data_IF_629719700527
#
_entry.id   IF_629719700527
#
_cell.length_a   1.000
_cell.length_b   1.000
_cell.length_c   1.000
_cell.angle_alpha   90.00
_cell.angle_beta   90.00
_cell.angle_gamma   90.00
#
_symmetry.space_group_name_H-M   'P 1'
#
loop_
_entity.id
_entity.type
_entity.pdbx_description
1 polymer ?
#
# COMPACT_ATOMS: atom_id res chain seq x y z
N UNK A 1 -44.47 18.82 8.20
CA UNK A 1 -45.27 17.75 9.02
C UNK A 1 -43.85 17.11 9.63
N UNK A 2 -43.19 15.81 9.01
CA UNK A 2 -42.82 14.94 9.07
C UNK A 2 -41.11 15.74 10.03
N UNK A 3 -40.81 16.78 9.12
CA UNK A 3 -39.62 17.47 10.03
C UNK A 3 -39.78 18.10 10.78
N UNK A 4 -40.79 18.92 11.31
CA UNK A 4 -41.29 19.16 12.79
C UNK A 4 -41.61 18.23 13.62
N UNK A 5 -41.81 16.98 13.43
CA UNK A 5 -41.76 16.21 14.24
C UNK A 5 -40.53 15.49 15.06
N UNK A 6 -39.31 15.17 13.92
CA UNK A 6 -38.14 14.66 13.94
C UNK A 6 -37.57 16.36 14.72
N UNK A 7 -37.54 17.24 14.65
CA UNK A 7 -36.96 18.59 15.51
C UNK A 7 -37.78 18.89 16.81
N UNK A 8 -38.86 18.26 17.07
CA UNK A 8 -39.93 18.06 18.37
C UNK A 8 -39.18 17.63 19.34
N UNK A 9 -39.16 15.94 18.59
CA UNK A 9 -38.12 14.64 18.94
C UNK A 9 -36.97 14.42 19.19
N UNK A 10 -36.24 15.48 18.86
CA UNK A 10 -34.88 15.87 18.99
C UNK A 10 -34.82 16.86 20.28
N UNK A 11 -35.22 17.57 19.99
CA UNK A 11 -35.65 18.69 21.54
C UNK A 11 -36.02 18.01 22.94
N UNK A 12 -36.89 16.89 22.80
CA UNK A 12 -37.49 16.16 24.19
C UNK A 12 -36.38 15.28 23.97
N UNK A 13 -34.93 15.03 23.33
CA UNK A 13 -34.42 13.94 23.57
C UNK A 13 -32.89 14.43 24.16
N UNK A 14 -32.61 15.75 23.63
CA UNK A 14 -31.57 16.56 23.77
C UNK A 14 -30.91 17.14 25.67
N UNK A 15 -31.95 17.17 26.40
CA UNK A 15 -31.75 17.02 27.87
C UNK A 15 -31.00 15.73 28.44
N UNK A 16 -31.86 14.76 28.15
CA UNK A 16 -31.16 13.38 28.53
C UNK A 16 -30.56 12.32 27.85
N UNK A 17 -30.07 12.66 26.40
CA UNK A 17 -29.51 12.24 25.30
C UNK A 17 -28.67 11.66 25.22
N UNK A 18 -27.60 11.19 26.74
CA UNK A 18 -26.79 10.03 26.79
C UNK A 18 -27.55 8.97 27.20
N UNK A 19 -28.54 9.04 27.39
CA UNK A 19 -29.28 7.61 27.91
C UNK A 19 -29.79 6.64 27.06
N UNK A 20 -30.16 7.49 25.97
CA UNK A 20 -30.25 6.95 24.47
C UNK A 20 -29.15 6.71 23.13
N UNK A 21 -27.66 7.01 24.25
CA UNK A 21 -26.75 6.32 23.51
C UNK A 21 -26.32 5.14 23.30
N UNK A 22 -26.95 4.22 24.27
CA UNK A 22 -27.00 2.87 24.13
C UNK A 22 -27.73 2.01 22.99
N UNK A 23 -28.65 2.69 22.81
CA UNK A 23 -29.51 2.58 22.10
C UNK A 23 -28.97 1.98 20.08
N UNK A 24 -27.72 3.05 20.14
CA UNK A 24 -27.09 3.12 19.12
C UNK A 24 -25.69 2.55 19.31
N UNK A 25 -25.24 1.51 20.15
CA UNK A 25 -23.79 0.78 20.25
C UNK A 25 -24.50 -0.99 19.50
N UNK A 26 -23.79 -0.28 18.32
CA UNK A 26 -23.47 -1.47 17.06
C UNK A 26 -21.92 -2.15 17.45
N UNK A 27 -21.60 -2.53 18.00
CA UNK A 27 -20.18 -3.75 18.39
C UNK A 27 -20.37 -4.94 17.15
N UNK A 28 -19.31 -5.01 16.17
CA UNK A 28 -18.49 -5.76 15.61
C UNK A 28 -18.24 -6.73 16.33
N UNK A 29 -18.40 -8.21 16.19
CA UNK A 29 -18.26 -9.11 16.96
C UNK A 29 -16.25 -9.39 16.55
N UNK A 30 -15.55 -9.30 17.37
CA UNK A 30 -14.04 -9.76 16.90
C UNK A 30 -13.54 -8.14 16.94
N UNK A 31 -14.18 -7.23 16.75
CA UNK A 31 -13.77 -5.68 15.69
C UNK A 31 -12.59 -5.08 16.64
N UNK A 32 -11.98 -4.70 16.09
CA UNK A 32 -10.68 -3.60 16.65
C UNK A 32 -11.35 -1.93 16.62
N UNK A 33 -11.63 -1.37 17.81
CA UNK A 33 -11.66 -0.33 18.26
C UNK A 33 -10.74 0.61 18.40
N UNK A 34 -10.45 1.75 17.45
CA UNK A 34 -9.25 2.12 17.90
C UNK A 34 -8.79 3.26 19.33
N UNK A 35 -10.49 3.39 19.98
CA UNK A 35 -10.03 4.02 21.30
C UNK A 35 -10.94 3.06 21.94
N UNK A 36 -10.82 3.22 22.99
CA UNK A 36 -11.26 2.04 24.43
C UNK A 36 -12.25 2.41 24.53
N UNK A 37 -13.23 1.85 25.00
CA UNK A 37 -14.66 2.04 25.53
C UNK A 37 -14.88 2.94 26.54
N UNK A 38 -15.66 4.29 27.12
CA UNK A 38 -15.49 4.50 28.06
C UNK A 38 -16.06 4.30 29.30
N UNK A 39 -15.82 4.34 30.74
CA UNK A 39 -16.88 3.71 31.74
C UNK A 39 -17.74 4.54 31.91
N UNK A 40 -18.13 5.74 31.51
CA UNK A 40 -19.49 6.71 32.09
C UNK A 40 -20.62 6.47 30.96
N UNK A 41 -20.92 5.55 30.16
CA UNK A 41 -22.10 5.34 29.65
C UNK A 41 -21.36 6.04 28.12
N UNK A 42 -20.64 6.69 27.67
CA UNK A 42 -20.08 7.03 26.37
C UNK A 42 -19.70 6.40 26.13
N UNK A 43 -19.65 6.27 24.24
CA UNK A 43 -19.17 4.89 23.42
C UNK A 43 -18.02 5.13 23.28
N UNK A 44 -16.70 6.16 23.33
CA UNK A 44 -15.26 5.68 23.33
C UNK A 44 -14.71 6.80 23.82
N UNK A 45 -13.58 6.64 24.34
CA UNK A 45 -12.28 7.18 25.65
C UNK A 45 -11.69 7.89 24.89
N UNK A 46 -10.85 8.85 25.11
CA UNK A 46 -9.72 10.03 24.57
C UNK A 46 -8.71 8.26 23.75
N UNK A 47 -8.71 7.49 25.38
CA UNK A 47 -7.62 6.98 24.82
C UNK A 47 -7.30 5.45 23.80
N UNK A 48 -6.27 5.21 23.22
CA UNK A 48 -6.02 4.20 22.09
C UNK A 48 -5.90 3.23 22.66
N UNK A 49 -6.32 2.33 21.65
CA UNK A 49 -6.42 0.51 22.09
C UNK A 49 -4.51 0.49 21.78
N UNK A 50 -4.41 -0.73 22.34
CA UNK A 50 -3.22 -0.98 22.13
C UNK A 50 -2.93 -2.32 20.66
N UNK A 51 -2.12 -1.61 19.79
CA UNK A 51 -2.75 -2.28 18.18
C UNK A 51 -1.08 -3.33 18.92
N UNK A 52 -1.82 -4.55 18.65
CA UNK A 52 -1.50 -5.93 19.34
C UNK A 52 -0.99 -6.78 18.65
N UNK A 53 -1.46 -7.20 17.07
CA UNK A 53 -1.27 -7.63 15.84
C UNK A 53 -0.30 -7.71 15.57
N UNK A 54 0.04 -8.96 14.93
CA UNK A 54 1.60 -9.31 14.70
C UNK A 54 1.10 -10.26 13.27
N UNK A 55 1.06 -9.45 12.40
CA UNK A 55 0.86 -10.29 10.90
C UNK A 55 2.12 -10.92 10.49
N UNK A 56 2.01 -12.47 10.26
CA UNK A 56 3.22 -13.09 9.73
C UNK A 56 2.90 -12.51 7.78
N UNK A 57 5.23 -12.23 7.75
CA UNK A 57 5.07 -11.64 6.74
C UNK A 57 5.99 -13.05 5.67
N UNK A 58 5.24 -13.00 4.30
CA UNK A 58 5.93 -13.92 3.71
C UNK A 58 8.01 -13.75 2.94
N UNK A 59 7.72 -15.01 2.71
CA UNK A 59 9.25 -15.51 2.96
C UNK A 59 9.76 -14.27 1.43
N UNK A 60 8.78 -14.67 0.62
CA UNK A 60 9.36 -13.73 -0.67
C UNK A 60 9.47 -11.92 -0.75
N UNK A 61 8.59 -11.46 0.15
CA UNK A 61 8.83 -10.05 1.04
C UNK A 61 9.89 -9.99 1.17
N UNK A 62 10.40 -10.68 2.57
CA UNK A 62 11.53 -10.21 3.24
C UNK A 62 13.09 -10.55 2.26
N UNK A 63 12.71 -11.32 1.48
CA UNK A 63 13.84 -12.12 0.16
C UNK A 63 13.71 -10.47 -0.83
N UNK A 64 12.60 -9.96 -1.32
CA UNK A 64 12.65 -8.70 -1.94
C UNK A 64 13.22 -7.75 -1.64
N UNK A 65 12.95 -7.23 0.02
CA UNK A 65 13.54 -6.07 0.70
C UNK A 65 14.85 -6.27 0.94
N UNK A 66 15.69 -7.74 1.04
CA UNK A 66 16.65 -7.63 0.86
C UNK A 66 17.77 -7.62 -0.32
N UNK A 67 17.09 -7.91 -1.52
CA UNK A 67 17.27 -7.24 -2.86
C UNK A 67 17.07 -6.20 -3.32
N UNK A 68 15.84 -5.27 -2.90
CA UNK A 68 16.02 -3.88 -3.22
C UNK A 68 17.13 -3.25 -2.37
N UNK A 69 16.99 -3.30 -0.82
CA UNK A 69 18.40 -2.44 -0.15
C UNK A 69 19.60 -2.65 -0.62
N UNK A 70 20.04 -3.84 -0.82
CA UNK A 70 21.16 -4.10 -1.64
C UNK A 70 21.96 -3.72 -2.84
N UNK A 71 21.02 -4.36 -3.93
CA UNK A 71 20.92 -3.46 -5.59
C UNK A 71 19.99 -2.09 -5.82
N UNK A 72 18.74 -2.01 -5.42
CA UNK A 72 18.30 -0.80 -5.71
C UNK A 72 18.47 0.25 -5.11
N UNK A 73 18.71 0.34 -3.48
CA UNK A 73 18.83 1.43 -3.14
C UNK A 73 20.20 2.02 -2.90
N UNK A 74 20.02 3.49 -3.59
CA UNK A 74 21.57 4.30 -4.27
C UNK A 74 22.34 4.17 -3.12
N UNK A 75 22.58 3.69 -1.55
CA UNK A 75 23.12 3.33 -0.60
C UNK A 75 23.94 2.40 -0.80
N UNK A 76 23.22 1.04 -1.36
CA UNK A 76 23.29 0.10 -1.43
C UNK A 76 24.36 -0.90 -1.73
N UNK A 77 25.14 -1.73 -1.32
CA UNK A 77 26.53 -1.97 -1.69
C UNK A 77 27.21 -2.59 -3.24
N UNK A 78 25.81 -3.12 -4.46
CA UNK A 78 25.69 -3.60 -5.10
C UNK A 78 25.32 -2.31 -5.98
N UNK A 79 24.43 -1.78 -5.60
CA UNK A 79 23.74 -0.43 -6.45
C UNK A 79 24.77 0.08 -8.05
N UNK A 80 26.09 0.54 -7.63
CA UNK A 80 26.48 1.19 -8.84
C UNK A 80 27.42 -0.05 -9.72
N UNK A 81 26.97 -1.17 -9.43
CA UNK A 81 27.18 -2.43 -9.94
C UNK A 81 26.03 -2.48 -11.14
N UNK A 82 25.53 -2.39 -10.13
CA UNK A 82 24.15 -3.19 -10.88
C UNK A 82 23.30 -1.92 -12.20
N UNK A 83 23.57 -0.94 -11.79
CA UNK A 83 23.25 0.44 -12.47
C UNK A 83 24.39 0.41 -13.67
N UNK A 84 25.69 0.18 -13.51
CA UNK A 84 26.35 -0.24 -14.65
C UNK A 84 25.95 -1.55 -15.61
N UNK A 85 25.91 -2.41 -15.17
CA UNK A 85 25.08 -3.70 -15.63
C UNK A 85 23.55 -3.58 -16.39
N UNK A 86 22.81 -2.85 -16.10
CA UNK A 86 21.49 -2.40 -16.46
C UNK A 86 21.75 -0.94 -17.67
N UNK A 87 22.83 -0.36 -17.13
CA UNK A 87 23.19 0.95 -18.31
C UNK A 87 23.59 -0.12 -19.86
N UNK A 88 24.41 -1.00 -19.77
CA UNK A 88 25.30 -1.43 -20.75
C UNK A 88 23.97 -2.35 -21.18
N UNK A 89 23.06 -3.14 -20.54
CA UNK A 89 22.11 -4.48 -20.80
C UNK A 89 20.77 -3.68 -21.23
N UNK A 90 20.38 -2.36 -21.29
CA UNK A 90 19.05 -1.96 -21.14
C UNK A 90 18.51 -2.24 -22.46
N UNK A 91 19.10 -2.52 -23.77
CA UNK A 91 18.65 -2.87 -25.00
C UNK A 91 18.65 -4.29 -25.33
N UNK A 92 19.21 -4.49 -24.54
CA UNK A 92 19.26 -6.51 -24.45
C UNK A 92 17.79 -7.14 -23.96
N UNK A 93 17.41 -7.63 -25.46
CA UNK A 93 16.10 -8.73 -24.89
C UNK A 93 16.43 -9.59 -23.84
N UNK A 94 17.42 -10.18 -23.75
CA UNK A 94 17.74 -10.97 -22.79
C UNK A 94 17.50 -10.43 -21.29
N UNK A 95 17.95 -9.52 -21.11
CA UNK A 95 17.63 -8.69 -19.69
C UNK A 95 16.51 -8.48 -19.35
N UNK A 96 15.99 -7.94 -20.72
CA UNK A 96 14.13 -7.98 -20.51
C UNK A 96 13.39 -9.12 -20.12
N UNK A 97 13.94 -10.27 -20.81
CA UNK A 97 13.37 -11.55 -20.68
C UNK A 97 13.77 -11.73 -18.92
N UNK A 98 14.65 -12.07 -18.51
CA UNK A 98 14.90 -11.91 -17.18
C UNK A 98 14.01 -11.28 -15.93
N UNK A 99 14.33 -9.87 -16.46
CA UNK A 99 13.15 -9.35 -15.58
C UNK A 99 12.07 -9.44 -15.67
N UNK A 100 11.29 -9.53 -17.10
CA UNK A 100 10.07 -9.97 -17.10
C UNK A 100 9.67 -11.07 -16.25
N UNK A 101 10.48 -12.35 -16.40
CA UNK A 101 9.86 -13.64 -16.20
C UNK A 101 10.09 -13.41 -14.09
N UNK A 102 10.71 -12.97 -14.03
CA UNK A 102 11.31 -12.57 -12.64
C UNK A 102 10.24 -12.06 -11.72
N UNK A 103 9.45 -11.08 -12.30
CA UNK A 103 8.60 -10.11 -11.68
C UNK A 103 6.89 -10.77 -12.20
N UNK A 104 6.72 -12.03 -12.95
CA UNK A 104 5.50 -12.21 -13.01
C UNK A 104 5.71 -13.35 -12.01
N UNK A 105 6.51 -14.22 -11.81
CA UNK A 105 6.69 -15.12 -10.84
C UNK A 105 6.50 -14.53 -9.68
N UNK A 106 7.15 -13.30 -8.84
CA UNK A 106 7.37 -13.19 -8.16
C UNK A 106 5.77 -11.88 -7.37
N UNK A 107 5.43 -11.49 -8.16
CA UNK A 107 4.88 -10.14 -8.16
C UNK A 107 3.38 -9.78 -9.28
N UNK A 108 3.13 -11.57 -9.98
CA UNK A 108 2.31 -11.39 -10.80
C UNK A 108 1.92 -9.83 -11.92
N UNK A 109 3.30 -9.48 -12.45
CA UNK A 109 4.26 -8.42 -13.06
C UNK A 109 3.05 -7.88 -14.17
N UNK A 110 2.20 -6.88 -14.85
CA UNK A 110 1.57 -6.57 -15.71
C UNK A 110 2.43 -5.94 -16.78
N UNK A 111 4.20 -5.58 -16.85
CA UNK A 111 4.74 -4.73 -16.99
C UNK A 111 4.53 -3.16 -17.23
N UNK A 112 3.85 -2.60 -16.54
CA UNK A 112 3.76 -0.97 -16.42
C UNK A 112 4.83 -0.23 -16.79
N UNK A 113 6.00 -0.51 -16.73
CA UNK A 113 7.19 0.18 -16.65
C UNK A 113 7.73 1.60 -15.71
N UNK A 114 6.92 1.89 -15.02
CA UNK A 114 6.57 2.45 -14.09
C UNK A 114 6.15 2.10 -12.98
N UNK A 115 7.61 1.49 -12.28
CA UNK A 115 7.48 0.39 -10.95
C UNK A 115 6.79 0.94 -9.86
N UNK A 116 5.76 0.77 -8.93
CA UNK A 116 5.49 1.29 -7.98
C UNK A 116 5.16 -0.01 -6.83
N UNK A 117 5.91 -1.04 -6.81
CA UNK A 117 6.04 -2.38 -5.88
C UNK A 117 6.71 -1.88 -4.71
N UNK A 118 7.67 -1.00 -4.40
CA UNK A 118 7.90 -0.84 -3.22
C UNK A 118 7.38 -0.20 -2.50
N UNK A 119 6.23 0.93 -3.23
CA UNK A 119 5.31 1.77 -2.45
C UNK A 119 3.99 1.07 -1.96
N UNK A 120 3.70 0.19 -2.55
CA UNK A 120 2.74 -0.63 -1.99
C UNK A 120 3.39 -1.65 -1.85
N UNK A 121 4.60 -2.15 -0.92
CA UNK A 121 4.98 -3.11 -0.14
C UNK A 121 4.92 -4.64 -0.44
N UNK A 122 5.90 -4.35 -2.02
CA UNK A 122 6.04 -5.29 -2.86
C UNK A 122 4.92 -5.82 -3.40
N UNK A 123 4.05 -5.34 -3.18
CA UNK A 123 2.43 -6.33 -4.10
C UNK A 123 2.24 -5.10 -5.47
N UNK A 124 2.01 -5.53 -6.96
CA UNK A 124 1.78 -5.17 -7.88
C UNK A 124 0.42 -4.27 -7.94
N UNK A 125 0.07 -3.23 -7.77
CA UNK A 125 -0.94 -2.66 -7.62
C UNK A 125 -1.99 -2.78 -9.18
N UNK A 126 -0.99 -2.64 -10.11
CA UNK A 126 -1.43 -2.90 -11.38
C UNK A 126 -2.06 -4.18 -11.78
N UNK A 127 -1.96 -5.52 -10.77
CA UNK A 127 -2.40 -6.92 -11.17
C UNK A 127 -3.23 -7.20 -9.62
N UNK A 128 -2.48 -7.00 -8.54
CA UNK A 128 -3.51 -7.43 -7.19
C UNK A 128 -4.25 -6.68 -7.01
N UNK A 129 -4.66 -5.61 -7.46
CA UNK A 129 -5.62 -4.71 -7.06
C UNK A 129 -6.43 -4.57 -8.34
N UNK A 130 -8.30 -4.88 -7.92
CA UNK A 130 -9.06 -4.83 -9.28
C UNK A 130 -9.57 -3.43 -10.10
N UNK A 131 -8.97 -2.62 -8.65
CA UNK A 131 -9.14 -1.11 -9.28
C UNK A 131 -7.91 -0.47 -9.92
N UNK A 132 -6.75 -1.24 -10.11
CA UNK A 132 -5.37 -0.80 -10.29
C UNK A 132 -4.70 0.53 -9.84
N UNK A 133 -5.33 0.85 -8.60
CA UNK A 133 -4.84 1.76 -7.76
C UNK A 133 -3.42 1.76 -7.11
N UNK A 134 -2.61 2.82 -7.46
CA UNK A 134 -1.40 2.84 -6.52
C UNK A 134 -1.39 3.62 -5.45
N UNK A 135 -2.60 4.29 -5.45
CA UNK A 135 -3.11 4.97 -3.91
C UNK A 135 -4.01 4.31 -3.13
N UNK A 136 -3.98 4.42 -1.90
CA UNK A 136 -5.64 3.89 -1.04
C UNK A 136 -5.11 3.73 0.67
N UNK A 137 -5.65 3.10 1.05
CA UNK A 137 -6.73 2.14 1.22
C UNK A 137 -8.33 2.93 -0.03
N UNK A 138 -9.16 2.33 -0.51
CA UNK A 138 -10.47 2.81 -1.28
C UNK A 138 -11.38 2.47 -0.54
N UNK A 139 -11.24 2.11 0.91
CA UNK A 139 -12.46 1.86 1.37
C UNK A 139 -13.28 0.93 1.36
N UNK A 140 -13.49 0.15 0.25
CA UNK A 140 -14.10 -0.86 -0.25
C UNK A 140 -13.61 -2.19 0.22
N UNK A 141 -13.00 -2.46 1.25
CA UNK A 141 -12.45 -3.66 2.01
C UNK A 141 -13.24 -4.06 3.14
N UNK A 142 -13.92 -5.27 2.94
CA UNK A 142 -14.50 -5.75 4.79
C UNK A 142 -13.99 -7.12 4.95
N UNK A 143 -13.88 -7.22 6.07
CA UNK A 143 -12.75 -8.32 6.91
C UNK A 143 -11.69 -8.80 6.15
N UNK A 144 -11.17 -7.74 5.74
CA UNK A 144 -9.63 -8.31 4.83
C UNK A 144 -10.09 -8.34 3.50
N UNK A 145 -11.25 -8.78 2.81
CA UNK A 145 -11.52 -8.47 1.82
C UNK A 145 -11.84 -7.67 1.06
N UNK A 146 -11.03 -7.84 -0.70
CA UNK A 146 -11.55 -6.99 -1.50
C UNK A 146 -12.97 -6.99 -1.52
N UNK A 147 -13.78 -5.75 -1.60
CA UNK A 147 -15.57 -5.51 -2.36
C UNK A 147 -15.60 -6.38 -3.88
N UNK A 148 -14.99 -6.39 -4.59
CA UNK A 148 -15.03 -6.83 -5.82
C UNK A 148 -14.96 -8.58 -5.66
N UNK A 149 -14.13 -8.96 -5.19
CA UNK A 149 -13.95 -10.31 -5.11
C UNK A 149 -14.23 -10.68 -3.51
N UNK A 150 -15.71 -10.50 -2.78
CA UNK A 150 -15.51 -10.89 -1.26
C UNK A 150 -15.02 -12.49 -1.29
N UNK A 151 -14.36 -12.77 -0.38
CA UNK A 151 -13.95 -14.32 0.30
C UNK A 151 -12.70 -14.87 -0.62
N UNK A 152 -13.03 -14.16 -1.68
CA UNK A 152 -11.87 -14.57 -2.75
C UNK A 152 -10.44 -14.16 -2.88
N UNK A 153 -10.35 -12.90 -2.85
CA UNK A 153 -9.50 -12.04 -2.80
C UNK A 153 -8.73 -11.12 -1.87
N UNK A 154 -8.33 -10.87 -1.26
CA UNK A 154 -7.70 -10.19 -0.13
C UNK A 154 -7.48 -8.85 -0.36
N UNK A 155 -7.34 -8.23 0.06
CA UNK A 155 -7.25 -6.50 -0.16
C UNK A 155 -6.06 -6.31 -0.08
N UNK A 156 -5.25 -5.75 -1.28
CA UNK A 156 -3.87 -5.68 -1.44
C UNK A 156 -3.49 -4.36 -0.20
N UNK A 157 -4.29 -3.93 0.28
CA UNK A 157 -3.95 -2.86 1.50
C UNK A 157 -3.58 -3.15 2.38
N UNK A 158 -4.90 -4.34 2.85
CA UNK A 158 -4.45 -4.96 4.18
C UNK A 158 -3.57 -5.60 4.08
N UNK A 159 -3.27 -6.81 3.14
CA UNK A 159 -1.59 -7.47 2.40
C UNK A 159 -0.44 -6.64 2.83
N UNK A 160 -0.39 -5.35 2.21
CA UNK A 160 0.32 -3.86 2.19
C UNK A 160 1.16 -3.55 3.74
N UNK A 161 -0.49 -3.46 4.31
CA UNK A 161 -0.20 -3.06 6.20
C UNK A 161 0.21 -3.97 6.47
N UNK A 162 -0.11 -5.36 7.13
CA UNK A 162 -0.19 -6.90 7.20
C UNK A 162 2.06 -6.77 7.60
N UNK A 163 2.50 -6.40 6.29
CA UNK A 163 3.56 -6.66 5.38
C UNK A 163 5.02 -5.13 5.89
N UNK A 164 3.77 -4.40 6.22
CA UNK A 164 4.85 -3.01 6.98
C UNK A 164 4.42 -3.30 7.97
N UNK A 165 3.19 -3.38 9.14
CA UNK A 165 3.28 -3.35 10.48
C UNK A 165 4.15 -4.25 11.23
N UNK A 166 4.53 -5.48 10.29
CA UNK A 166 5.86 -6.15 10.98
C UNK A 166 7.40 -5.27 11.35
N UNK A 167 7.40 -4.51 10.32
CA UNK A 167 8.46 -3.23 10.58
C UNK A 167 8.29 -2.13 10.90
N UNK A 168 7.39 -1.96 11.78
CA UNK A 168 6.61 -0.51 11.91
C UNK A 168 6.86 0.26 11.37
N UNK A 169 6.08 -0.25 9.88
CA UNK A 169 6.32 1.36 8.63
C UNK A 169 5.36 1.44 8.23
N UNK A 170 4.13 1.41 8.81
CA UNK A 170 2.49 1.10 8.83
C UNK A 170 2.08 2.84 8.25
N UNK A 171 3.32 3.66 8.62
CA UNK A 171 2.92 5.02 8.39
C UNK A 171 3.37 5.41 6.98
N UNK A 172 4.17 4.78 6.26
CA UNK A 172 4.08 4.70 4.57
C UNK A 172 2.97 4.89 3.85
N UNK A 173 1.84 4.16 3.87
CA UNK A 173 0.60 3.67 3.35
C UNK A 173 -0.12 5.18 3.37
N UNK A 174 0.40 6.31 4.38
CA UNK A 174 -0.16 7.13 4.74
C UNK A 174 0.99 8.27 4.22
N UNK A 175 1.67 8.20 3.64
CA UNK A 175 2.60 8.88 3.25
C UNK A 175 2.56 9.57 1.81
N UNK A 176 3.24 9.91 0.94
CA UNK A 176 3.57 10.45 -0.07
C UNK A 176 2.61 9.85 -1.20
N UNK A 177 1.73 10.48 -2.21
CA UNK A 177 0.73 10.15 -3.36
C UNK A 177 1.92 9.89 -4.05
N UNK A 178 1.46 8.64 -4.72
CA UNK A 178 2.28 8.13 -5.85
C UNK A 178 1.74 9.08 -7.76
N UNK A 179 2.77 9.33 -8.53
CA UNK A 179 1.76 9.84 -9.51
C UNK A 179 1.23 8.39 -10.31
N UNK A 180 0.02 8.83 -11.09
CA UNK A 180 -0.41 7.97 -11.86
C UNK A 180 0.91 7.01 -12.64
N UNK A 181 0.72 5.70 -13.24
CA UNK A 181 1.45 5.15 -14.46
C UNK A 181 1.85 6.10 -15.46
N UNK A 182 3.16 6.38 -16.09
CA UNK A 182 3.66 6.77 -17.04
C UNK A 182 3.45 5.67 -18.40
N UNK A 183 2.38 6.05 -19.00
CA UNK A 183 2.34 4.91 -20.09
C UNK A 183 2.84 5.13 -20.98
N UNK A 184 4.44 5.87 -21.25
CA UNK A 184 4.54 6.17 -21.99
C UNK A 184 6.16 4.82 -21.68
N UNK A 185 6.24 4.28 -20.85
CA UNK A 185 7.01 3.02 -20.36
C UNK A 185 6.40 1.50 -20.46
N UNK A 186 4.99 1.59 -20.78
CA UNK A 186 4.39 0.68 -20.54
C UNK A 186 4.92 -0.35 -21.69
N UNK A 187 5.37 -2.01 -21.23
CA UNK A 187 5.92 -2.83 -21.75
C UNK A 187 7.31 -2.44 -21.53
N UNK A 188 8.36 -1.62 -21.34
CA UNK A 188 9.46 -0.90 -20.99
C UNK A 188 10.09 -1.66 -19.89
N UNK A 189 11.07 -1.88 -19.62
CA UNK A 189 11.90 -2.40 -18.86
C UNK A 189 11.90 -1.39 -17.55
N UNK A 190 11.13 -2.20 -16.32
CA UNK A 190 11.33 -0.83 -15.23
C UNK A 190 12.28 -0.70 -13.97
N UNK A 191 13.38 -1.67 -14.78
CA UNK A 191 14.56 -1.93 -14.00
C UNK A 191 15.25 -0.99 -14.67
N UNK A 192 15.54 -0.88 -16.11
CA UNK A 192 16.40 0.34 -16.80
C UNK A 192 15.50 1.52 -16.55
N UNK A 193 14.29 1.58 -16.61
CA UNK A 193 13.82 2.86 -16.40
C UNK A 193 14.28 3.42 -14.93
N UNK A 194 14.21 2.88 -13.72
CA UNK A 194 14.60 2.95 -12.21
C UNK A 194 16.19 3.80 -12.66
N UNK A 195 16.91 2.94 -12.94
CA UNK A 195 18.37 2.49 -13.17
C UNK A 195 19.31 3.89 -14.21
N UNK A 196 18.11 4.10 -15.03
CA UNK A 196 18.73 5.40 -15.60
C UNK A 196 18.00 6.90 -15.11
N UNK A 197 17.29 6.50 -14.36
CA UNK A 197 16.63 7.67 -13.75
C UNK A 197 15.35 8.62 -14.08
N UNK A 198 14.69 7.60 -14.79
CA UNK A 198 13.23 7.82 -15.28
C UNK A 198 12.29 7.81 -15.22
N UNK A 199 12.24 7.05 -14.26
CA UNK A 199 10.56 6.40 -13.50
C UNK A 199 10.80 7.58 -12.27
N UNK A 200 9.23 7.54 -11.39
CA UNK A 200 9.07 8.14 -10.52
C UNK A 200 9.86 7.53 -9.19
N UNK A 201 10.21 6.38 -9.40
CA UNK A 201 10.71 5.78 -7.97
C UNK A 201 12.40 6.61 -8.34
N UNK A 202 12.83 6.89 -8.94
CA UNK A 202 14.33 6.99 -9.16
C UNK A 202 14.06 8.36 -8.95
N UNK A 203 13.15 9.32 -10.04
CA UNK A 203 13.29 10.54 -9.52
C UNK A 203 13.21 10.88 -7.92
N UNK A 204 12.47 10.30 -7.50
CA UNK A 204 11.69 10.32 -5.74
C UNK A 204 13.36 9.73 -4.73
N UNK A 205 13.88 9.18 -5.05
CA UNK A 205 15.35 8.39 -4.75
C UNK A 205 16.44 9.41 -5.19
N UNK A 206 16.49 10.55 -5.91
CA UNK A 206 17.50 11.30 -6.54
C UNK A 206 18.42 10.42 -7.52
N UNK A 207 17.88 9.26 -8.25
CA UNK A 207 19.16 8.49 -8.93
C UNK A 207 19.26 9.18 -10.15
N UNK A 208 20.20 9.97 -10.50
CA UNK A 208 20.90 10.50 -11.75
C UNK A 208 21.21 9.60 -12.34
N UNK A 209 20.70 9.58 -14.20
CA UNK A 209 21.52 8.30 -15.20
C UNK A 209 22.93 8.91 -15.11
N UNK A 210 23.36 7.70 -15.48
CA UNK A 210 25.26 7.19 -15.25
C UNK A 210 25.43 8.21 -16.31
N UNK A 211 26.65 8.92 -15.96
CA UNK A 211 27.56 10.16 -17.07
C UNK A 211 27.71 9.32 -18.29
N UNK A 212 27.56 9.39 -19.55
CA UNK A 212 27.81 9.28 -20.52
C UNK A 212 29.67 9.46 -20.27
N UNK A 213 30.27 8.27 -20.42
CA UNK A 213 31.60 8.69 -21.30
C UNK A 213 31.46 8.89 -22.41
N UNK A 214 31.82 9.80 -23.09
CA UNK A 214 32.35 10.19 -24.50
C UNK A 214 33.34 9.43 -24.72
#
# INVERSE_FOLDING_TARGET
DDVVEVIEKGEELAPDWQNVMTEFDFPQKGGFYYFKRAEEGLLNSKNQAPRTARPVVPFSYKFSRLVHNLCFEPRGKMFNLTQKVVDKSADNGFFRFVEHISKVALYECMDCGDCALTDVAYLCPMSQCPKNQRNGPCGGSYEGWCEVYPNEKQCIWVKAYDRLKNYNEESQIAGEIIPPPDWDFFHTSSWANYFLGRDHSAKKAGIQPPKQND
#
